data_IF_396415751636
#
_entry.id   IF_396415751636
#
_cell.length_a   1.000
_cell.length_b   1.000
_cell.length_c   1.000
_cell.angle_alpha   90.00
_cell.angle_beta   90.00
_cell.angle_gamma   90.00
#
_symmetry.space_group_name_H-M   'P 1'
#
loop_
_entity.id
_entity.type
_entity.pdbx_description
1 polymer ?
#
# COMPACT_ATOMS: atom_id res chain seq x y z
N UNK A 1 46.50 18.44 13.72
CA UNK A 1 46.65 17.06 12.40
C UNK A 1 44.98 17.09 11.99
N UNK A 2 44.36 17.56 12.89
CA UNK A 2 43.07 17.06 12.34
C UNK A 2 42.29 18.16 11.24
N UNK A 3 43.19 19.60 10.54
CA UNK A 3 42.98 20.19 9.48
C UNK A 3 43.03 20.40 8.40
N UNK A 4 43.77 19.41 7.91
CA UNK A 4 44.67 19.05 6.97
C UNK A 4 44.04 17.77 6.45
N UNK A 5 43.18 16.92 7.10
CA UNK A 5 42.79 15.32 6.88
C UNK A 5 41.64 16.18 6.05
N UNK A 6 41.01 17.02 6.33
CA UNK A 6 39.67 17.89 6.02
C UNK A 6 39.90 18.51 4.65
N UNK A 7 41.09 19.11 4.60
CA UNK A 7 41.30 19.40 3.56
C UNK A 7 41.77 18.79 2.42
N UNK A 8 41.40 17.56 2.43
CA UNK A 8 42.10 16.70 1.18
C UNK A 8 40.74 15.90 0.82
N UNK A 9 39.73 16.02 2.02
CA UNK A 9 38.52 15.57 1.60
C UNK A 9 37.53 16.40 0.62
N UNK A 10 38.03 17.50 0.78
CA UNK A 10 37.27 18.67 -0.24
C UNK A 10 37.42 18.33 -1.18
N UNK A 11 38.94 17.99 -1.95
CA UNK A 11 38.60 18.11 -3.15
C UNK A 11 38.47 17.04 -3.95
N UNK A 12 37.62 15.77 -3.80
CA UNK A 12 36.95 15.18 -4.58
C UNK A 12 35.58 15.19 -4.14
N UNK A 13 34.56 15.52 -5.27
CA UNK A 13 33.31 15.86 -4.88
C UNK A 13 32.06 14.95 -4.05
N UNK A 14 32.78 14.33 -3.34
CA UNK A 14 31.52 14.50 -2.34
C UNK A 14 30.37 14.91 -1.71
N UNK A 15 29.59 15.50 -2.79
CA UNK A 15 28.27 16.13 -2.22
C UNK A 15 27.13 15.66 -1.58
N UNK A 16 27.07 14.49 -1.70
CA UNK A 16 26.14 13.89 -1.00
C UNK A 16 26.14 12.93 -0.15
N UNK A 17 27.50 13.28 0.85
CA UNK A 17 27.36 11.82 2.16
C UNK A 17 26.60 12.37 3.51
N UNK A 18 25.71 11.64 3.88
CA UNK A 18 25.10 12.24 5.03
C UNK A 18 25.54 11.51 6.71
N UNK A 19 25.20 12.40 7.28
CA UNK A 19 25.85 12.34 8.49
C UNK A 19 26.20 10.36 9.16
N UNK A 20 27.49 10.68 9.31
CA UNK A 20 28.08 9.21 9.78
C UNK A 20 27.19 8.43 10.88
N UNK A 21 27.01 7.06 10.33
CA UNK A 21 26.62 6.22 11.51
C UNK A 21 27.65 5.42 12.33
N UNK A 22 27.78 5.40 13.55
CA UNK A 22 28.39 4.31 14.74
C UNK A 22 28.35 3.18 14.06
N UNK A 23 28.95 2.36 14.57
CA UNK A 23 28.96 0.55 13.72
C UNK A 23 28.96 0.00 15.15
N UNK A 24 29.04 0.44 16.34
CA UNK A 24 28.89 0.02 17.41
C UNK A 24 28.21 -0.90 18.30
N UNK A 25 28.50 -2.42 18.75
CA UNK A 25 27.14 -2.95 19.40
C UNK A 25 25.79 -2.55 20.03
N UNK A 26 26.21 -1.75 21.04
CA UNK A 26 25.13 -0.80 21.73
C UNK A 26 24.13 0.29 20.73
N UNK A 27 24.73 0.56 19.86
CA UNK A 27 24.38 0.69 18.72
C UNK A 27 23.76 -0.18 17.35
N UNK A 28 24.02 -1.05 17.72
CA UNK A 28 23.12 -2.46 16.67
C UNK A 28 22.18 -2.77 16.96
N UNK A 29 22.23 -2.92 18.50
CA UNK A 29 21.29 -3.62 19.09
C UNK A 29 19.64 -2.56 19.30
N UNK A 30 20.45 -1.39 19.38
CA UNK A 30 19.66 -0.05 18.93
C UNK A 30 18.52 -0.30 17.77
N UNK A 31 19.46 -0.44 16.57
CA UNK A 31 18.88 -0.60 15.69
C UNK A 31 17.71 -1.63 15.11
N UNK A 32 18.50 -2.75 15.66
CA UNK A 32 17.38 -3.84 15.40
C UNK A 32 15.84 -3.86 16.14
N UNK A 33 15.94 -3.27 17.54
CA UNK A 33 14.83 -2.82 18.23
C UNK A 33 13.86 -1.57 17.81
N UNK A 34 14.53 -0.79 16.71
CA UNK A 34 13.93 -0.05 15.78
C UNK A 34 13.25 -0.77 14.66
N UNK A 35 13.88 -1.59 13.81
CA UNK A 35 13.43 -2.33 12.69
C UNK A 35 12.37 -3.63 12.87
N UNK A 36 12.54 -4.21 14.03
CA UNK A 36 11.73 -4.87 15.11
C UNK A 36 10.34 -3.99 15.25
N UNK A 37 9.99 -2.82 15.79
CA UNK A 37 9.58 -1.96 16.19
C UNK A 37 8.52 -1.55 14.75
N UNK A 38 9.22 -1.07 13.35
CA UNK A 38 8.72 -0.96 11.85
C UNK A 38 8.25 -1.93 11.75
N UNK A 39 8.63 -3.59 11.85
CA UNK A 39 8.06 -4.61 11.26
C UNK A 39 6.64 -4.25 12.24
N UNK A 40 6.78 -4.55 13.27
CA UNK A 40 5.00 -4.19 13.67
C UNK A 40 4.43 -3.33 13.18
N UNK A 41 4.79 -2.12 13.32
CA UNK A 41 4.09 -1.19 12.36
C UNK A 41 3.23 -1.81 11.15
N UNK A 42 4.43 -2.20 10.34
CA UNK A 42 3.84 -2.57 9.17
C UNK A 42 2.97 -4.22 9.17
N UNK A 43 2.90 -4.78 10.59
CA UNK A 43 1.46 -6.16 10.36
C UNK A 43 0.76 -5.27 10.99
N UNK A 44 0.60 -4.53 11.74
CA UNK A 44 -0.38 -3.41 12.39
C UNK A 44 -1.47 -2.85 11.03
N UNK A 45 -0.79 -2.48 9.86
CA UNK A 45 -0.86 -1.51 8.82
C UNK A 45 -2.09 -2.44 8.00
N UNK A 46 -1.51 -3.98 7.72
CA UNK A 46 -2.47 -5.37 7.06
C UNK A 46 -2.93 -5.63 8.06
N UNK A 47 -3.29 -5.83 9.34
CA UNK A 47 -4.23 -5.92 10.22
C UNK A 47 -5.50 -5.10 9.67
N UNK A 48 -5.21 -3.71 9.85
CA UNK A 48 -5.88 -2.87 9.52
C UNK A 48 -6.43 -3.12 8.08
N UNK A 49 -6.11 -3.37 7.21
CA UNK A 49 -6.61 -3.38 5.72
C UNK A 49 -7.31 -4.92 5.30
N UNK A 50 -6.71 -5.81 6.35
CA UNK A 50 -7.75 -7.06 6.31
C UNK A 50 -9.25 -7.45 6.82
N UNK A 51 -9.25 -5.95 8.15
CA UNK A 51 -10.11 -5.88 9.12
C UNK A 51 -11.42 -4.94 7.76
N UNK A 52 -10.77 -4.25 7.08
CA UNK A 52 -11.25 -2.88 5.98
C UNK A 52 -12.35 -4.02 5.24
N UNK A 53 -11.35 -5.12 4.42
CA UNK A 53 -11.76 -6.14 3.65
C UNK A 53 -12.64 -6.80 4.48
N UNK A 54 -12.51 -7.48 5.07
CA UNK A 54 -13.50 -8.15 5.96
C UNK A 54 -15.02 -7.62 5.96
N UNK A 55 -15.09 -6.14 6.51
CA UNK A 55 -15.97 -5.52 6.60
C UNK A 55 -16.76 -5.43 5.39
N UNK A 56 -16.09 -5.19 4.06
CA UNK A 56 -15.97 -5.03 2.64
C UNK A 56 -17.24 -6.43 2.43
N UNK A 57 -16.35 -7.59 2.37
CA UNK A 57 -17.04 -8.67 1.94
C UNK A 57 -18.44 -8.95 3.13
N UNK A 58 -18.43 -8.15 4.59
CA UNK A 58 -19.64 -8.69 5.39
C UNK A 58 -21.04 -7.53 4.15
N UNK A 59 -20.87 -6.05 4.24
CA UNK A 59 -21.51 -5.52 3.70
C UNK A 59 -22.02 -5.94 2.03
N UNK A 60 -21.23 -6.34 1.27
CA UNK A 60 -21.50 -6.69 0.38
C UNK A 60 -21.99 -8.42 0.32
N UNK A 61 -22.03 -9.01 1.34
CA UNK A 61 -22.45 -10.80 0.84
C UNK A 61 -23.75 -10.18 1.74
N UNK A 62 -24.25 -9.06 3.10
CA UNK A 62 -26.06 -8.62 2.81
C UNK A 62 -26.31 -8.23 1.74
N UNK A 63 -25.40 -7.43 0.92
CA UNK A 63 -26.10 -6.89 -0.96
C UNK A 63 -26.12 -7.49 -1.91
N UNK A 64 -25.38 -9.00 -1.57
CA UNK A 64 -25.47 -10.52 -2.41
C UNK A 64 -26.34 -10.99 -2.60
N UNK A 65 -27.24 -11.31 -1.20
CA UNK A 65 -28.60 -12.09 -1.07
C UNK A 65 -29.77 -10.79 -2.22
N UNK A 66 -29.36 -9.81 -2.40
CA UNK A 66 -30.40 -8.95 -3.52
C UNK A 66 -29.40 -8.82 -5.29
N UNK A 67 -28.07 -8.96 -5.46
CA UNK A 67 -27.98 -8.88 -7.32
C UNK A 67 -27.11 -9.84 -7.70
N UNK A 68 -26.45 -11.05 -6.93
CA UNK A 68 -25.82 -11.82 -7.96
C UNK A 68 -24.65 -11.23 -8.32
N UNK A 69 -23.85 -10.56 -7.98
CA UNK A 69 -22.44 -9.96 -7.79
C UNK A 69 -21.44 -11.27 -7.85
N UNK A 70 -20.31 -11.04 -8.00
CA UNK A 70 -18.95 -11.88 -7.92
C UNK A 70 -17.67 -10.41 -7.44
N UNK A 71 -17.47 -9.56 -6.50
CA UNK A 71 -16.64 -8.70 -6.28
C UNK A 71 -15.29 -9.86 -5.49
N UNK A 72 -14.75 -11.05 -6.54
CA UNK A 72 -14.09 -11.97 -5.64
C UNK A 72 -12.85 -11.41 -6.14
N UNK A 73 -12.46 -10.95 -7.09
CA UNK A 73 -11.03 -10.77 -7.58
C UNK A 73 -9.94 -9.66 -6.72
N UNK A 74 -10.97 -8.35 -6.71
CA UNK A 74 -9.82 -7.31 -5.37
C UNK A 74 -9.91 -7.82 -4.04
N UNK A 75 -11.12 -8.46 -3.64
CA UNK A 75 -10.80 -9.31 -1.67
C UNK A 75 -10.22 -10.23 -2.33
N UNK A 76 -10.20 -11.43 -3.12
CA UNK A 76 -9.18 -12.27 -3.30
C UNK A 76 -7.49 -11.89 -2.92
N UNK A 77 -7.28 -10.93 -4.32
CA UNK A 77 -6.37 -9.97 -4.49
C UNK A 77 -5.72 -9.11 -2.82
N UNK A 78 -6.46 -8.78 -2.11
CA UNK A 78 -5.71 -7.68 -1.20
C UNK A 78 -5.72 -8.73 0.06
N UNK A 79 -6.65 -9.84 0.26
CA UNK A 79 -6.29 -10.59 1.25
C UNK A 79 -5.19 -11.79 1.51
N UNK A 80 -5.16 -12.12 0.07
CA UNK A 80 -4.12 -13.51 -0.49
C UNK A 80 -2.50 -12.26 -0.04
N UNK A 81 -2.88 -10.99 -0.53
CA UNK A 81 -1.34 -10.28 -0.45
C UNK A 81 -1.38 -9.73 1.09
N UNK A 82 -2.27 -9.32 1.72
CA UNK A 82 -2.39 -8.71 3.36
C UNK A 82 -1.67 -10.59 3.96
N UNK A 83 -2.72 -11.44 3.74
CA UNK A 83 -1.94 -12.44 4.46
C UNK A 83 -0.20 -13.57 4.33
N UNK A 84 -0.08 -13.27 2.94
CA UNK A 84 1.36 -13.47 2.41
C UNK A 84 2.12 -12.29 3.46
N UNK A 85 1.90 -11.18 3.37
CA UNK A 85 2.91 -10.27 3.91
C UNK A 85 3.22 -10.16 5.64
N UNK A 86 1.59 -11.00 5.85
CA UNK A 86 1.88 -10.88 8.16
C UNK A 86 2.46 -12.73 7.97
N UNK A 87 2.71 -13.41 6.96
CA UNK A 87 3.54 -14.36 7.17
C UNK A 87 5.42 -13.93 6.51
N UNK A 88 5.43 -12.81 5.87
CA UNK A 88 6.62 -12.81 5.38
C UNK A 88 7.31 -11.95 6.90
N UNK A 89 6.37 -10.94 7.43
CA UNK A 89 6.97 -10.20 8.35
C UNK A 89 7.02 -10.87 9.97
N UNK A 90 5.67 -12.06 9.95
CA UNK A 90 6.03 -12.99 11.09
C UNK A 90 6.95 -14.02 11.59
N UNK A 91 6.87 -14.96 10.11
CA UNK A 91 8.59 -15.47 9.84
C UNK A 91 9.64 -14.63 9.89
N UNK A 92 10.26 -13.15 9.24
CA UNK A 92 11.03 -12.50 9.56
C UNK A 92 11.01 -11.91 10.71
N UNK A 93 9.85 -11.63 11.69
CA UNK A 93 10.50 -11.57 12.81
C UNK A 93 10.45 -12.80 14.12
N UNK A 94 10.46 -14.13 13.76
CA UNK A 94 10.95 -14.93 14.34
C UNK A 94 12.23 -15.37 14.05
N UNK A 95 12.78 -15.22 12.80
CA UNK A 95 14.32 -15.44 12.43
C UNK A 95 14.55 -14.20 12.89
N UNK A 96 14.21 -12.97 13.09
CA UNK A 96 14.78 -11.76 13.66
C UNK A 96 15.17 -12.25 15.24
N UNK A 97 14.69 -12.45 15.85
CA UNK A 97 14.90 -13.37 17.29
C UNK A 97 15.97 -14.36 17.44
N UNK A 98 15.77 -15.11 16.25
CA UNK A 98 16.75 -16.69 16.35
C UNK A 98 18.62 -15.62 16.14
N UNK A 99 18.03 -14.65 15.23
CA UNK A 99 19.29 -14.07 14.15
C UNK A 99 20.34 -13.59 15.69
N UNK A 100 19.75 -12.39 16.12
CA UNK A 100 20.34 -11.88 17.21
C UNK A 100 20.94 -12.64 18.54
N UNK A 101 20.43 -14.07 18.41
CA UNK A 101 21.51 -14.78 19.19
C UNK A 101 22.92 -14.88 19.39
N UNK A 102 23.60 -15.05 17.66
CA UNK A 102 24.73 -15.79 17.78
C UNK A 102 25.85 -15.27 16.58
N UNK A 103 25.44 -14.20 15.84
CA UNK A 103 26.81 -13.33 14.90
C UNK A 103 26.90 -12.22 15.08
N UNK A 104 27.92 -11.31 14.80
CA UNK A 104 28.84 -10.56 14.35
C UNK A 104 28.00 -9.94 12.67
N UNK A 105 28.47 -11.08 11.81
CA UNK A 105 27.62 -11.18 10.35
C UNK A 105 25.96 -10.81 9.82
N UNK A 106 25.24 -11.22 10.84
CA UNK A 106 23.88 -10.88 10.71
C UNK A 106 23.13 -9.75 10.51
N UNK A 107 24.11 -8.04 10.64
CA UNK A 107 23.19 -7.47 10.54
C UNK A 107 23.26 -6.79 9.34
N UNK A 108 24.18 -6.51 8.03
CA UNK A 108 24.01 -6.68 7.24
C UNK A 108 23.25 -7.00 6.28
N UNK A 109 23.04 -8.62 6.46
CA UNK A 109 22.18 -9.67 6.01
C UNK A 109 20.51 -9.34 6.26
N UNK A 110 20.52 -8.97 7.25
CA UNK A 110 19.27 -8.43 8.01
C UNK A 110 18.53 -7.13 7.37
N UNK A 111 19.31 -6.70 7.35
CA UNK A 111 19.40 -5.01 6.47
C UNK A 111 18.97 -5.32 5.01
N UNK A 112 19.36 -5.81 4.38
CA UNK A 112 19.22 -6.55 3.46
C UNK A 112 17.70 -6.95 2.76
N UNK A 113 17.19 -8.53 4.00
CA UNK A 113 16.37 -9.13 3.69
C UNK A 113 15.25 -7.98 3.65
N UNK A 114 15.49 -7.11 5.09
CA UNK A 114 14.09 -6.26 4.85
C UNK A 114 13.81 -5.46 3.65
N UNK A 115 15.08 -5.38 3.05
CA UNK A 115 15.13 -4.38 2.04
C UNK A 115 14.40 -4.80 0.99
N UNK A 116 14.65 -5.75 0.72
CA UNK A 116 14.07 -6.69 -0.83
C UNK A 116 12.41 -6.83 0.05
N UNK A 117 11.73 -7.28 1.28
CA UNK A 117 10.82 -7.50 1.61
C UNK A 117 9.71 -6.08 1.30
N UNK A 118 10.27 -4.98 2.00
CA UNK A 118 9.92 -3.50 1.67
C UNK A 118 9.95 -3.63 0.20
N UNK A 119 10.60 -4.02 -0.96
CA UNK A 119 10.67 -3.85 -2.44
C UNK A 119 8.87 -4.52 -2.75
N UNK A 120 9.27 -5.71 -2.29
CA UNK A 120 7.70 -5.92 -2.49
C UNK A 120 7.01 -5.58 -2.55
N UNK A 121 6.58 -5.19 -0.77
CA UNK A 121 5.26 -4.91 -0.41
C UNK A 121 4.93 -3.19 -1.30
N UNK A 122 6.20 -2.80 -1.66
CA UNK A 122 5.92 -1.57 -2.41
C UNK A 122 5.68 -1.47 -3.45
N UNK A 123 5.47 -2.61 -4.22
CA UNK A 123 5.08 -2.84 -6.05
C UNK A 123 3.84 -3.19 -5.74
N UNK A 124 3.16 -4.34 -4.41
CA UNK A 124 2.58 -4.82 -4.12
C UNK A 124 1.32 -3.77 -4.25
N UNK A 125 1.70 -2.97 -3.06
CA UNK A 125 0.74 -1.67 -3.15
C UNK A 125 0.20 -0.75 -4.21
N UNK A 126 1.00 -0.47 -4.37
CA UNK A 126 1.05 0.00 -5.70
C UNK A 126 0.38 -0.36 -6.67
N UNK A 127 0.35 -1.87 -7.49
CA UNK A 127 -0.39 -2.97 -7.54
C UNK A 127 -2.02 -2.47 -7.13
N UNK A 128 -2.10 -3.02 -6.17
CA UNK A 128 -3.30 -2.80 -5.39
C UNK A 128 -3.99 -1.41 -5.52
N UNK A 129 -3.28 -0.70 -5.73
CA UNK A 129 -4.15 0.95 -5.68
C UNK A 129 -4.42 1.14 -6.77
N UNK A 130 -3.52 0.59 -8.03
CA UNK A 130 -4.47 0.62 -9.57
C UNK A 130 -5.53 0.02 -9.68
N UNK A 131 -5.24 -1.61 -8.91
CA UNK A 131 -6.82 -2.47 -9.02
C UNK A 131 -7.65 -1.80 -8.23
N UNK A 132 -7.89 -0.97 -7.05
CA UNK A 132 -8.78 -0.26 -6.55
C UNK A 132 -9.57 0.37 -7.44
N UNK A 133 -8.57 1.34 -8.31
CA UNK A 133 -9.46 2.44 -9.42
C UNK A 133 -9.89 2.01 -10.49
N UNK A 134 -9.09 0.74 -10.69
CA UNK A 134 -9.93 0.07 -12.36
C UNK A 134 -11.18 -0.85 -12.03
N UNK A 135 -11.29 -1.39 -10.76
CA UNK A 135 -12.65 -2.29 -9.78
C UNK A 135 -13.34 -1.28 -9.46
N UNK A 136 -13.44 0.03 -8.90
CA UNK A 136 -14.22 0.49 -8.50
C UNK A 136 -15.40 0.75 -9.75
N UNK A 137 -14.59 1.41 -10.72
CA UNK A 137 -15.31 2.03 -12.10
C UNK A 137 -16.15 0.96 -12.84
N UNK A 138 -15.48 -0.63 -13.24
CA UNK A 138 -16.25 -1.87 -13.52
C UNK A 138 -17.37 -1.96 -12.43
N UNK A 139 -16.95 -2.20 -11.50
CA UNK A 139 -18.30 -2.35 -10.42
C UNK A 139 -19.23 -1.11 -10.43
N UNK A 140 -19.47 -0.20 -10.54
CA UNK A 140 -20.23 0.67 -10.83
C UNK A 140 -20.99 0.43 -11.68
N UNK A 141 -20.27 0.37 -12.98
CA UNK A 141 -20.80 0.26 -14.94
C UNK A 141 -21.88 -1.17 -14.86
N UNK A 142 -21.01 -1.94 -13.74
CA UNK A 142 -21.85 -3.88 -14.17
C UNK A 142 -23.12 -3.76 -13.13
N UNK A 143 -22.84 -2.83 -11.99
CA UNK A 143 -24.02 -2.66 -10.69
C UNK A 143 -25.33 -1.87 -11.64
N UNK A 144 -24.89 -0.70 -12.95
CA UNK A 144 -26.37 -0.20 -13.33
C UNK A 144 -26.58 -1.13 -14.64
N UNK A 145 -25.69 -1.78 -15.08
CA UNK A 145 -26.45 -2.84 -16.22
C UNK A 145 -27.38 -3.86 -15.82
N UNK A 146 -26.62 -4.22 -14.58
CA UNK A 146 -27.39 -5.29 -13.59
C UNK A 146 -29.02 -5.03 -13.37
N UNK A 147 -28.73 -3.75 -12.74
CA UNK A 147 -29.68 -3.17 -12.21
C UNK A 147 -30.99 -2.50 -13.29
N UNK A 148 -30.10 -2.25 -14.59
CA UNK A 148 -31.55 -1.80 -15.64
C UNK A 148 -31.51 -3.40 -16.36
N UNK A 149 -31.17 -4.34 -16.52
CA UNK A 149 -31.92 -5.90 -16.64
C UNK A 149 -32.76 -6.72 -16.20
N UNK A 150 -32.61 -6.02 -14.55
CA UNK A 150 -33.18 -6.63 -13.63
C UNK A 150 -34.68 -5.74 -13.84
N UNK A 151 -34.44 -4.33 -13.54
CA UNK A 151 -35.97 -3.74 -13.85
C UNK A 151 -36.87 -4.40 -15.20
N UNK A 152 -36.08 -4.65 -16.21
CA UNK A 152 -37.12 -5.38 -17.54
C UNK A 152 -37.79 -6.57 -17.05
N UNK A 153 -37.15 -7.14 -15.78
CA UNK A 153 -37.88 -8.32 -14.78
C UNK A 153 -39.05 -8.18 -14.48
N UNK A 154 -39.21 -6.63 -13.52
CA UNK A 154 -39.79 -6.43 -12.68
C UNK A 154 -41.02 -6.94 -12.56
N UNK A 155 -42.09 -6.79 -13.67
CA UNK A 155 -43.23 -7.39 -13.85
C UNK A 155 -43.56 -8.55 -13.86
N UNK A 156 -42.32 -9.50 -14.07
CA UNK A 156 -42.42 -10.87 -14.71
C UNK A 156 -42.16 -12.03 -13.81
N UNK A 157 -41.00 -11.69 -12.83
CA UNK A 157 -40.30 -11.93 -11.79
C UNK A 157 -41.14 -11.59 -10.41
N UNK A 158 -41.42 -12.86 -9.48
CA UNK A 158 -41.93 -11.81 -8.14
C UNK A 158 -40.60 -11.84 -7.24
N UNK A 159 -39.85 -12.92 -7.44
CA UNK A 159 -38.04 -12.86 -6.46
C UNK A 159 -37.65 -11.52 -7.26
N UNK A 160 -37.51 -11.20 -8.52
CA UNK A 160 -37.09 -10.00 -8.92
C UNK A 160 -37.72 -8.58 -8.27
N UNK A 161 -39.24 -8.70 -8.38
CA UNK A 161 -40.07 -7.50 -7.66
C UNK A 161 -39.52 -7.33 -6.66
N UNK A 162 -39.77 -8.31 -5.61
CA UNK A 162 -39.67 -8.36 -4.48
C UNK A 162 -38.10 -7.57 -3.66
N UNK A 163 -37.24 -8.24 -4.82
CA UNK A 163 -35.89 -7.09 -4.48
C UNK A 163 -35.33 -5.87 -4.97
N UNK A 164 -36.55 -5.65 -5.89
CA UNK A 164 -36.01 -4.26 -6.06
C UNK A 164 -36.94 -3.22 -5.12
N UNK A 165 -37.91 -3.31 -4.63
CA UNK A 165 -38.98 -3.52 -4.03
C UNK A 165 -38.19 -2.70 -2.39
N UNK A 166 -37.71 -4.10 -1.81
CA UNK A 166 -36.66 -3.93 -0.61
C UNK A 166 -35.50 -3.19 -0.86
N UNK A 167 -35.07 -2.79 -2.12
CA UNK A 167 -33.63 -1.78 -2.20
C UNK A 167 -34.24 -0.26 -1.96
N UNK A 168 -35.23 0.00 -3.17
CA UNK A 168 -36.35 0.65 -3.09
C UNK A 168 -36.59 1.85 -1.69
N UNK A 169 -37.07 0.62 -1.37
CA UNK A 169 -37.73 0.89 0.39
C UNK A 169 -36.45 0.77 1.27
N UNK A 170 -35.83 0.32 1.29
CA UNK A 170 -34.45 0.34 2.17
C UNK A 170 -33.68 1.75 2.02
N UNK A 171 -33.25 2.10 0.51
CA UNK A 171 -32.41 3.47 0.53
C UNK A 171 -32.50 4.58 -0.05
N UNK A 172 -34.71 4.58 0.33
CA UNK A 172 -35.23 5.69 -0.08
C UNK A 172 -34.60 6.00 -1.94
N UNK A 173 -34.42 5.36 -2.67
CA UNK A 173 -34.25 5.36 -3.78
C UNK A 173 -35.56 5.21 -4.90
N UNK A 174 -34.62 5.49 -6.46
CA UNK A 174 -36.00 5.01 -7.35
C UNK A 174 -35.19 4.79 -8.94
N UNK A 175 -35.45 3.73 -9.32
CA UNK A 175 -34.25 3.37 -10.25
C UNK A 175 -33.26 3.10 -9.89
N UNK A 176 -32.28 2.80 -11.13
CA UNK A 176 -30.90 2.46 -10.99
C UNK A 176 -30.17 3.86 -10.93
N UNK A 177 -30.49 4.64 -12.00
CA UNK A 177 -29.56 6.05 -11.82
C UNK A 177 -30.71 6.95 -11.54
N UNK A 178 -31.68 7.06 -11.66
CA UNK A 178 -32.86 7.55 -11.32
C UNK A 178 -34.39 7.15 -12.44
N UNK A 179 -35.57 7.94 -11.77
CA UNK A 179 -37.19 7.92 -11.81
C UNK A 179 -36.92 7.64 -13.33
N UNK A 180 -36.04 7.77 -14.59
CA UNK A 180 -36.16 7.69 -15.99
C UNK A 180 -35.79 6.26 -16.22
N UNK A 181 -35.59 5.49 -15.45
CA UNK A 181 -35.20 3.61 -15.81
C UNK A 181 -36.37 3.29 -15.87
N UNK A 182 -37.33 3.36 -15.23
CA UNK A 182 -38.89 2.96 -15.09
C UNK A 182 -39.69 3.19 -16.70
N UNK A 183 -39.30 4.25 -17.79
CA UNK A 183 -39.62 4.39 -18.97
C UNK A 183 -39.48 3.73 -19.67
N UNK A 184 -40.18 2.91 -20.16
CA UNK A 184 -40.20 1.72 -21.52
C UNK A 184 -40.23 0.19 -20.72
N UNK A 185 -40.23 0.44 -19.26
CA UNK A 185 -40.61 -0.79 -18.83
C UNK A 185 -42.58 -1.29 -19.11
N UNK A 186 -42.74 -1.87 -19.40
CA UNK A 186 -44.10 -2.89 -19.54
C UNK A 186 -45.65 -2.89 -18.23
N UNK A 187 -45.78 -1.83 -18.56
CA UNK A 187 -47.06 -1.86 -17.13
C UNK A 187 -46.44 -1.06 -16.30
N UNK A 188 -45.24 0.06 -16.64
CA UNK A 188 -45.01 0.60 -15.47
C UNK A 188 -44.42 2.26 -16.15
N UNK A 189 -44.73 2.24 -17.34
CA UNK A 189 -44.71 3.49 -18.31
C UNK A 189 -45.09 4.74 -18.20
N UNK A 190 -46.51 4.77 -16.78
CA UNK A 190 -47.17 6.10 -17.17
C UNK A 190 -47.12 6.70 -15.69
N UNK A 191 -47.57 7.84 -15.50
CA UNK A 191 -47.64 9.10 -14.71
C UNK A 191 -47.48 8.60 -13.27
N UNK A 192 -48.91 7.29 -13.42
CA UNK A 192 -49.49 6.34 -12.24
C UNK A 192 -48.71 4.78 -11.92
N UNK A 193 -47.26 4.80 -13.06
CA UNK A 193 -47.00 3.40 -12.97
C UNK A 193 -45.43 3.10 -12.46
N UNK A 194 -45.48 4.01 -10.86
CA UNK A 194 -44.49 3.69 -10.36
C UNK A 194 -44.47 2.72 -9.61
N UNK A 195 -43.85 1.77 -9.09
CA UNK A 195 -43.82 0.75 -7.59
C UNK A 195 -43.76 1.80 -6.60
N UNK A 196 -44.69 1.21 -5.50
CA UNK A 196 -45.45 1.57 -4.03
C UNK A 196 -43.61 1.87 -3.51
N UNK A 197 -43.07 1.35 -3.62
CA UNK A 197 -41.38 1.14 -3.41
C UNK A 197 -40.54 2.54 -3.22
N UNK A 198 -40.71 3.33 -4.57
CA UNK A 198 -40.42 4.40 -5.15
C UNK A 198 -40.63 5.48 -4.41
N UNK A 199 -41.60 5.38 -3.39
CA UNK A 199 -42.71 6.54 -3.36
C UNK A 199 -42.37 6.77 -1.61
N UNK A 200 -41.60 8.52 -1.47
CA UNK A 200 -42.00 8.68 -0.25
C UNK A 200 -42.47 8.85 1.37
N UNK A 201 -43.76 8.31 1.19
CA UNK A 201 -44.98 8.53 2.45
C UNK A 201 -45.43 7.07 1.78
N UNK A 202 -45.51 6.30 2.70
CA UNK A 202 -46.76 4.95 2.98
C UNK A 202 -48.17 5.16 2.71
N UNK A 203 -48.56 6.29 2.18
CA UNK A 203 -49.80 6.48 1.40
C UNK A 203 -50.66 5.98 0.34
N UNK A 204 -51.22 5.11 0.27
CA UNK A 204 -51.58 4.52 -1.28
C UNK A 204 -52.55 5.34 -1.73
N UNK A 205 -51.53 5.79 -3.26
CA UNK A 205 -52.70 6.87 -4.13
C UNK A 205 -51.53 8.42 -4.19
N UNK A 206 -51.06 8.89 -3.36
CA UNK A 206 -50.22 9.92 -3.38
C UNK A 206 -48.69 9.62 -4.46
N UNK A 207 -48.42 8.37 -4.52
CA UNK A 207 -47.34 8.61 -5.46
C UNK A 207 -46.98 8.84 -7.21
N UNK A 208 -47.26 9.87 -7.41
CA UNK A 208 -47.09 10.54 -8.33
C UNK A 208 -46.36 11.16 -9.08
N UNK A 209 -45.29 11.08 -10.09
CA UNK A 209 -44.07 11.61 -10.62
C UNK A 209 -43.93 13.18 -11.02
N UNK A 210 -45.35 13.57 -11.03
CA UNK A 210 -45.59 15.05 -11.42
C UNK A 210 -45.75 16.07 -10.48
N UNK A 211 -45.91 15.46 -8.75
CA UNK A 211 -46.13 16.36 -8.06
C UNK A 211 -44.45 16.24 -6.71
N UNK A 212 -44.11 17.28 -6.64
CA UNK A 212 -42.58 17.43 -5.69
C UNK A 212 -43.03 16.56 -4.41
N UNK A 213 -42.36 15.90 -4.08
CA UNK A 213 -42.33 15.30 -2.75
C UNK A 213 -42.75 13.98 -2.33
N UNK A 214 -43.30 14.02 -3.35
CA UNK A 214 -43.96 11.76 -3.63
C UNK A 214 -43.30 11.08 -3.48
N UNK A 215 -42.06 11.27 -4.80
CA UNK A 215 -41.48 10.34 -4.65
C UNK A 215 -40.02 10.52 -4.72
N UNK A 216 -39.16 9.30 -4.68
CA UNK A 216 -37.42 9.29 -4.29
C UNK A 216 -36.96 9.45 -5.84
N UNK A 217 -36.82 11.02 -5.92
CA UNK A 217 -36.10 11.19 -7.43
C UNK A 217 -34.58 10.55 -7.46
N UNK A 218 -33.64 10.20 -6.31
CA UNK A 218 -32.19 9.79 -6.78
C UNK A 218 -32.28 8.14 -7.08
N UNK A 219 -31.31 7.81 -7.78
CA UNK A 219 -31.30 6.65 -8.23
C UNK A 219 -30.62 5.51 -7.07
N UNK A 220 -30.63 4.54 -6.86
CA UNK A 220 -30.40 3.11 -5.74
C UNK A 220 -28.53 3.21 -5.96
N UNK A 221 -28.52 3.51 -7.12
CA UNK A 221 -27.00 3.35 -7.51
C UNK A 221 -25.91 4.87 -7.08
N UNK A 222 -26.65 5.71 -7.20
CA UNK A 222 -25.90 7.14 -6.70
C UNK A 222 -25.91 6.68 -5.13
N UNK A 223 -26.18 6.78 -4.67
CA UNK A 223 -26.68 6.07 -2.80
C UNK A 223 -25.45 5.14 -2.57
N UNK A 224 -25.46 4.13 -2.98
CA UNK A 224 -24.57 2.68 -3.21
C UNK A 224 -22.84 3.16 -3.52
N UNK A 225 -23.02 4.33 -4.52
CA UNK A 225 -21.73 4.35 -4.60
C UNK A 225 -21.16 5.89 -3.50
N UNK A 226 -22.13 6.70 -3.22
CA UNK A 226 -21.94 7.23 -2.46
C UNK A 226 -21.47 6.75 -0.75
N UNK A 227 -22.20 5.03 -0.29
CA UNK A 227 -22.36 4.63 0.69
C UNK A 227 -20.40 4.01 0.67
N UNK A 228 -20.18 3.24 -0.41
CA UNK A 228 -19.55 2.50 -0.75
C UNK A 228 -18.02 3.51 -1.26
N UNK A 229 -17.70 4.78 -1.32
CA UNK A 229 -16.45 5.46 -2.25
C UNK A 229 -16.33 5.97 -0.62
N UNK A 230 -16.97 6.24 0.43
CA UNK A 230 -16.12 6.57 1.44
C UNK A 230 -15.35 5.85 2.22
N UNK A 231 -15.52 4.42 2.25
CA UNK A 231 -14.94 3.01 2.48
C UNK A 231 -13.76 2.84 1.54
N UNK A 232 -13.66 3.16 0.15
CA UNK A 232 -12.73 2.52 -0.82
C UNK A 232 -12.08 4.05 -0.62
N UNK A 233 -12.65 5.35 -0.48
CA UNK A 233 -11.43 6.56 -0.16
C UNK A 233 -10.64 6.20 0.67
N UNK A 234 -10.90 5.80 1.74
CA UNK A 234 -9.97 5.17 3.74
C UNK A 234 -9.25 4.10 2.95
N UNK A 235 -9.60 3.43 2.07
CA UNK A 235 -8.82 1.96 1.95
C UNK A 235 -7.36 2.62 1.32
N UNK A 236 -8.23 3.15 0.05
CA UNK A 236 -7.13 3.78 -0.88
C UNK A 236 -5.94 5.07 -0.09
N UNK A 237 -6.44 5.91 0.66
CA UNK A 237 -5.94 6.71 1.88
C UNK A 237 -4.60 6.30 2.44
N UNK A 238 -4.95 4.72 3.14
CA UNK A 238 -4.32 4.11 4.16
C UNK A 238 -2.83 3.39 3.43
N UNK A 239 -3.62 2.97 2.01
CA UNK A 239 -2.88 2.17 0.96
C UNK A 239 -1.69 3.20 0.30
N UNK A 240 -2.09 4.53 0.04
CA UNK A 240 -1.11 5.50 -0.25
C UNK A 240 -0.13 5.70 0.38
N UNK A 241 -0.58 6.01 1.61
CA UNK A 241 0.53 6.38 2.96
C UNK A 241 1.40 4.92 3.04
N UNK A 242 1.06 4.19 3.32
CA UNK A 242 1.66 2.95 3.12
C UNK A 242 2.58 3.13 2.08
N UNK A 243 2.82 3.32 0.48
CA UNK A 243 3.23 3.45 -0.55
C UNK A 243 4.77 4.03 -0.38
N UNK A 244 4.00 5.14 0.29
CA UNK A 244 4.93 6.90 0.88
C UNK A 244 6.07 6.24 1.64
N UNK A 245 5.58 5.48 3.02
CA UNK A 245 6.36 4.83 4.49
C UNK A 245 7.12 3.95 3.64
N UNK A 246 6.54 2.73 3.02
CA UNK A 246 7.51 1.98 2.43
C UNK A 246 8.30 2.57 1.49
N UNK A 247 8.37 3.36 0.60
CA UNK A 247 9.51 4.35 -0.24
C UNK A 247 10.69 4.73 0.64
N UNK A 248 10.16 5.69 1.67
CA UNK A 248 10.55 6.61 2.61
C UNK A 248 11.72 5.32 3.60
N UNK A 249 11.35 3.63 3.93
CA UNK A 249 12.28 2.84 4.42
C UNK A 249 13.27 2.15 3.08
N UNK A 250 12.73 2.03 1.73
CA UNK A 250 13.74 1.94 0.82
C UNK A 250 14.91 2.40 0.73
N UNK A 251 14.49 3.91 0.66
CA UNK A 251 15.86 5.15 0.68
C UNK A 251 16.56 4.54 1.92
N UNK A 252 16.17 4.77 3.17
CA UNK A 252 16.73 4.76 4.41
C UNK A 252 17.46 3.23 4.64
N UNK A 253 16.92 2.49 3.81
CA UNK A 253 17.11 0.87 4.24
C UNK A 253 18.98 0.82 3.40
N UNK A 254 18.83 1.45 2.04
CA UNK A 254 19.32 1.60 0.94
C UNK A 254 21.29 2.28 1.63
N UNK A 255 20.43 2.80 2.42
CA UNK A 255 21.58 4.41 2.93
C UNK A 255 22.05 3.44 4.06
N UNK A 256 21.51 2.58 4.55
CA UNK A 256 22.13 2.05 5.74
C UNK A 256 22.87 0.62 5.39
N UNK A 257 22.67 0.19 4.17
CA UNK A 257 23.54 -1.10 3.93
C UNK A 257 24.52 -0.32 3.13
N UNK A 258 24.79 0.50 2.53
CA UNK A 258 25.88 1.23 1.83
C UNK A 258 27.07 1.58 3.63
N UNK A 259 26.47 2.46 4.63
CA UNK A 259 27.07 2.66 5.60
C UNK A 259 27.63 1.80 6.46
N UNK A 260 27.02 -0.02 6.40
CA UNK A 260 27.25 -0.81 7.08
C UNK A 260 28.36 -1.50 6.36
N UNK A 261 28.48 -1.45 5.49
CA UNK A 261 28.98 -2.03 4.10
C UNK A 261 30.72 -1.77 4.56
N UNK A 262 30.91 0.20 4.77
CA UNK A 262 31.62 0.98 4.89
C UNK A 262 31.99 0.73 5.91
N UNK A 263 31.43 0.39 7.01
CA UNK A 263 32.41 0.27 8.33
C UNK A 263 33.37 -1.46 7.97
N UNK A 264 32.58 -2.16 7.63
CA UNK A 264 33.59 -3.21 7.23
C UNK A 264 34.91 -3.89 6.44
N UNK A 265 34.51 -2.80 5.47
CA UNK A 265 35.22 -2.36 4.40
C UNK A 265 36.80 -1.52 5.21
N UNK A 266 36.45 -0.80 6.29
CA UNK A 266 37.14 0.05 6.85
C UNK A 266 38.01 -1.25 8.11
N UNK A 267 37.74 -2.20 8.45
CA UNK A 267 37.52 -2.53 9.19
C UNK A 267 37.83 -2.06 10.51
N UNK A 268 36.94 -0.48 10.87
CA UNK A 268 36.65 -0.70 12.07
C UNK A 268 35.38 -0.64 12.84
N UNK A 269 35.17 -1.65 13.46
CA UNK A 269 34.11 -2.00 14.20
C UNK A 269 33.63 -1.01 15.21
N UNK A 270 34.17 0.06 16.02
CA UNK A 270 33.94 0.48 16.58
C UNK A 270 33.27 2.23 16.00
N UNK A 271 34.08 2.71 14.66
CA UNK A 271 34.47 4.15 14.21
C UNK A 271 32.89 4.46 13.68
N UNK A 272 33.07 5.42 12.44
CA UNK A 272 31.98 6.37 12.07
C UNK A 272 32.03 6.16 10.46
N UNK A 273 31.08 5.37 9.97
CA UNK A 273 30.97 4.90 8.47
C UNK A 273 29.73 5.94 7.95
N UNK A 274 30.50 6.40 6.74
CA UNK A 274 29.40 7.54 5.96
C UNK A 274 28.22 6.35 5.12
N UNK A 275 27.11 6.36 4.59
CA UNK A 275 26.53 5.47 3.49
C UNK A 275 26.06 6.93 2.89
N UNK A 276 25.80 6.07 1.33
CA UNK A 276 25.46 6.63 0.16
C UNK A 276 24.68 6.12 -0.07
N UNK A 277 23.65 7.03 -1.18
CA UNK A 277 22.28 6.47 -2.15
C UNK A 277 22.60 5.83 -2.99
N UNK A 278 23.35 6.27 -3.97
CA UNK A 278 23.78 5.86 -4.94
C UNK A 278 25.32 5.54 -5.02
N UNK A 279 25.87 4.16 -6.11
CA UNK A 279 26.79 3.26 -5.51
C UNK A 279 28.04 4.40 -6.57
N UNK A 280 27.58 4.77 -7.60
CA UNK A 280 28.44 5.66 -8.82
C UNK A 280 27.35 6.88 -8.81
N UNK A 281 28.14 7.88 -8.66
CA UNK A 281 27.57 9.90 -9.12
C UNK A 281 27.46 9.07 -10.87
N UNK A 282 26.45 9.71 -11.29
CA UNK A 282 26.12 10.18 -12.82
C UNK A 282 27.12 11.27 -13.00
N UNK A 283 27.63 11.15 -14.00
CA UNK A 283 28.65 12.52 -14.65
C UNK A 283 29.99 12.68 -14.25
N UNK A 284 31.13 11.69 -14.55
CA UNK A 284 32.17 12.53 -14.98
C UNK A 284 33.49 12.42 -13.98
N UNK A 285 33.58 11.92 -12.69
CA UNK A 285 34.00 12.15 -11.85
C UNK A 285 34.88 10.66 -11.27
N UNK A 286 35.00 9.56 -11.70
CA UNK A 286 35.62 8.30 -11.36
C UNK A 286 36.21 7.04 -12.39
N UNK A 287 37.24 8.01 -12.48
CA UNK A 287 38.31 6.81 -13.25
C UNK A 287 38.23 5.41 -12.46
N UNK A 288 38.43 4.78 -13.23
CA UNK A 288 38.40 3.22 -12.46
C UNK A 288 39.80 2.81 -12.00
N UNK A 289 40.96 4.56 -11.88
CA UNK A 289 42.33 4.23 -12.26
C UNK A 289 42.68 4.15 -10.36
N UNK A 290 41.44 5.01 -9.57
CA UNK A 290 42.20 5.86 -8.67
C UNK A 290 41.43 4.18 -7.45
N UNK A 291 40.08 3.61 -7.69
CA UNK A 291 39.68 2.15 -6.87
C UNK A 291 41.25 0.62 -7.16
N UNK A 292 42.04 0.78 -7.97
CA UNK A 292 43.04 0.12 -7.86
C UNK A 292 44.45 0.71 -7.29
N UNK A 293 44.56 1.62 -7.22
CA UNK A 293 45.74 2.37 -6.50
C UNK A 293 45.96 2.36 -4.77
N UNK A 294 44.47 2.35 -4.56
CA UNK A 294 44.31 2.07 -3.28
C UNK A 294 44.61 0.78 -2.57
N UNK A 295 44.68 -0.11 -3.39
CA UNK A 295 44.87 -1.62 -2.94
C UNK A 295 45.78 -1.88 -2.84
N UNK A 296 46.92 -1.21 -4.16
CA UNK A 296 48.29 -1.27 -4.33
C UNK A 296 49.41 -1.08 -2.91
N UNK A 297 48.66 -0.02 -2.66
CA UNK A 297 49.31 0.63 -1.08
C UNK A 297 49.70 -0.16 0.07
N UNK A 298 48.79 -1.12 0.14
CA UNK A 298 48.90 -1.69 1.23
C UNK A 298 49.99 -2.68 1.74
N UNK A 299 51.05 -2.97 0.41
CA UNK A 299 51.49 -4.96 0.53
C UNK A 299 53.26 -4.31 0.93
N UNK A 300 53.37 -2.65 1.09
CA UNK A 300 55.02 -2.18 1.07
C UNK A 300 55.24 -2.54 2.32
N UNK A 301 55.99 -3.38 3.09
CA UNK A 301 56.84 -3.45 4.20
C UNK A 301 57.81 -2.17 4.35
N UNK A 302 57.76 -1.30 5.75
CA UNK A 302 58.68 -0.38 6.23
C UNK A 302 60.12 -0.90 5.77
N UNK A 303 61.11 -0.18 5.29
CA UNK A 303 62.44 -0.86 5.15
C UNK A 303 62.80 0.43 6.19
N UNK A 304 63.41 -0.49 7.72
CA UNK A 304 64.27 0.42 8.48
C UNK A 304 65.81 0.23 7.80
N UNK A 305 66.23 1.58 7.42
CA UNK A 305 67.32 2.24 7.30
C UNK A 305 67.70 2.85 8.54
N UNK A 306 68.77 1.92 9.08
CA UNK A 306 70.05 2.12 10.36
C UNK A 306 71.22 2.76 9.83
N UNK A 307 71.09 4.19 9.65
CA UNK A 307 72.36 4.19 9.79
C UNK A 307 73.17 4.48 11.08
N UNK A 308 74.21 3.64 10.87
CA UNK A 308 75.58 3.91 12.23
C UNK A 308 76.42 4.80 12.56
N UNK A 309 76.80 4.12 13.83
CA UNK A 309 78.22 4.92 14.40
C UNK A 309 78.56 3.92 15.73
N UNK A 310 79.55 3.24 15.29
CA UNK A 310 80.90 3.31 16.15
C UNK A 310 81.79 1.62 16.51
#
# INVERSE_FOLDING_TARGET
MLSSKWRSMQSIGYHEAFLPIKCSRSRRSSLALVLSWLCTCQITSHLIKISAVLLDIFAVSVSLLLMDYSQDAFNVLSLTLSLLMILFYGTGAAIFCHLFAESESSLCNMIKSWAILLTITFWGNIIMLLFLTVEWNNMIGTMEATFQEKLKLYTKDQAVKSLVDGLQSRFQCCGAGGLSDWLGIPGMDSAAGLPLSCCAVSMPGSCNNTVSGTVNRRGCLPYIDDTASDLYEVMGAITLLQVCFDGLLLVLSRYLVSSTLNCQLSNDSHGEAYGYLVENCPIGCCSRRVAREVYLDYETPPTEAYSGSD
#
